data_IF_292238406621
#
_entry.id   IF_292238406621
#
_cell.length_a   1.000
_cell.length_b   1.000
_cell.length_c   1.000
_cell.angle_alpha   90.00
_cell.angle_beta   90.00
_cell.angle_gamma   90.00
#
_symmetry.space_group_name_H-M   'P 1'
#
loop_
_entity.id
_entity.type
_entity.pdbx_description
1 polymer ?
#
# COMPACT_ATOMS: atom_id res chain seq x y z
N UNK A 1 16.32 -8.15 -6.73
CA UNK A 1 15.74 -8.41 -4.81
C UNK A 1 14.96 -7.83 -4.59
N UNK A 2 13.91 -8.69 -4.38
CA UNK A 2 12.63 -9.04 -3.72
C UNK A 2 12.76 -9.60 -2.13
N UNK A 3 12.97 -8.96 -1.01
CA UNK A 3 12.82 -9.59 -0.36
C UNK A 3 13.02 -9.32 1.28
N UNK A 4 13.62 -7.53 1.42
CA UNK A 4 13.80 -6.56 2.15
C UNK A 4 12.83 -6.07 2.46
N UNK A 5 11.86 -5.15 1.90
CA UNK A 5 10.47 -4.52 2.29
C UNK A 5 9.19 -5.61 2.24
N UNK A 6 9.35 -6.68 2.36
CA UNK A 6 8.55 -7.52 2.27
C UNK A 6 8.76 -8.29 4.18
N UNK A 7 9.82 -8.76 4.22
CA UNK A 7 10.18 -8.68 5.93
C UNK A 7 9.73 -7.91 6.32
N UNK A 8 10.32 -6.28 6.37
CA UNK A 8 9.82 -5.24 7.23
C UNK A 8 8.55 -5.42 7.48
N UNK A 9 7.58 -4.98 5.94
CA UNK A 9 6.09 -5.53 6.16
C UNK A 9 5.48 -6.45 7.21
N UNK A 10 6.73 -7.61 6.78
CA UNK A 10 6.05 -8.80 7.78
C UNK A 10 6.30 -8.08 9.49
N UNK A 11 7.15 -7.91 9.41
CA UNK A 11 7.92 -7.60 11.08
C UNK A 11 7.05 -6.29 11.70
N UNK A 12 6.59 -5.62 10.96
CA UNK A 12 5.96 -4.28 11.61
C UNK A 12 4.67 -4.71 11.46
N UNK A 13 3.91 -5.76 10.61
CA UNK A 13 2.56 -6.34 10.86
C UNK A 13 2.70 -6.99 12.02
N UNK A 14 3.55 -7.75 12.52
CA UNK A 14 3.70 -8.37 13.85
C UNK A 14 3.08 -6.97 14.81
N UNK A 15 4.23 -6.10 14.89
CA UNK A 15 4.24 -5.41 16.01
C UNK A 15 2.92 -4.50 15.84
N UNK A 16 2.01 -4.79 14.60
CA UNK A 16 1.06 -4.08 14.99
C UNK A 16 -0.03 -4.55 15.73
N UNK A 17 0.28 -5.73 16.46
CA UNK A 17 -0.75 -6.49 17.20
C UNK A 17 -0.10 -6.48 18.73
N UNK A 18 0.99 -5.63 19.11
CA UNK A 18 1.44 -5.57 19.75
C UNK A 18 0.81 -5.87 21.22
N UNK A 19 1.09 -6.18 22.33
CA UNK A 19 0.29 -5.44 23.66
C UNK A 19 0.51 -4.18 23.93
N UNK A 20 1.74 -3.52 23.49
CA UNK A 20 2.10 -1.80 23.76
C UNK A 20 1.36 -1.58 23.11
N UNK A 21 -0.04 -0.90 23.17
CA UNK A 21 -0.07 0.24 22.05
C UNK A 21 0.65 1.47 21.84
N UNK A 22 1.67 1.81 21.89
CA UNK A 22 3.20 2.86 21.40
C UNK A 22 3.42 1.51 20.63
N UNK A 23 3.80 0.93 20.66
CA UNK A 23 4.03 -0.16 19.68
C UNK A 23 3.82 -0.13 18.49
N UNK A 24 1.94 -0.66 18.91
CA UNK A 24 0.82 -0.98 17.36
C UNK A 24 0.90 0.58 16.89
N UNK A 25 1.23 1.61 17.78
CA UNK A 25 1.19 3.20 17.16
C UNK A 25 2.24 3.72 16.00
N UNK A 26 3.67 2.86 16.47
CA UNK A 26 5.11 3.32 15.92
C UNK A 26 4.59 2.31 14.51
N UNK A 27 4.24 1.13 14.73
CA UNK A 27 4.11 0.11 13.38
C UNK A 27 3.02 0.68 12.60
N UNK A 28 2.18 1.32 13.02
CA UNK A 28 1.21 1.77 11.65
C UNK A 28 2.01 2.33 11.16
N UNK A 29 2.51 3.81 11.89
CA UNK A 29 3.49 4.95 11.50
C UNK A 29 4.82 4.47 10.16
N UNK A 30 5.31 3.40 11.03
CA UNK A 30 6.20 2.93 9.87
C UNK A 30 5.38 1.93 9.27
N UNK A 31 4.60 1.67 8.74
CA UNK A 31 4.26 0.92 7.60
C UNK A 31 3.51 2.22 7.04
N UNK A 32 2.79 3.29 7.19
CA UNK A 32 2.10 4.15 6.51
C UNK A 32 3.46 4.59 5.39
N UNK A 33 4.74 4.67 6.04
CA UNK A 33 5.86 5.59 5.32
C UNK A 33 6.55 4.29 4.46
N UNK A 34 5.93 3.28 3.97
CA UNK A 34 6.56 2.57 2.93
C UNK A 34 5.64 2.61 1.67
N UNK A 35 6.25 2.54 0.49
CA UNK A 35 5.10 2.83 -0.77
C UNK A 35 5.18 1.13 -1.18
N UNK A 36 3.91 0.66 -0.25
CA UNK A 36 3.69 -0.88 -1.29
C UNK A 36 1.94 -1.18 -0.74
N UNK A 37 1.75 -1.70 -1.37
CA UNK A 37 0.40 -2.02 -1.48
C UNK A 37 -0.19 -3.04 -0.51
N UNK A 38 1.11 -3.60 0.21
CA UNK A 38 1.40 -4.53 1.11
C UNK A 38 1.09 -4.32 2.05
N UNK A 39 1.02 -3.40 2.77
CA UNK A 39 0.49 -2.31 4.01
C UNK A 39 -0.68 -2.20 4.38
N UNK A 40 -1.44 -2.27 3.06
CA UNK A 40 -3.35 -1.66 3.24
C UNK A 40 -3.61 -2.43 3.55
N UNK A 41 -3.61 -4.05 4.26
CA UNK A 41 -4.75 -4.72 4.88
C UNK A 41 -3.60 -4.60 6.33
N UNK A 42 -2.79 -3.85 6.55
CA UNK A 42 -2.31 -4.40 7.87
C UNK A 42 -2.77 -2.45 8.44
N UNK A 43 -2.85 -1.60 7.57
CA UNK A 43 -3.47 -0.45 8.37
C UNK A 43 -4.82 -0.09 8.31
N UNK A 44 -5.56 -1.40 7.68
CA UNK A 44 -6.96 -1.55 7.95
C UNK A 44 -7.28 -1.81 9.15
N UNK A 45 -6.49 -3.02 9.07
CA UNK A 45 -6.91 -3.34 11.01
C UNK A 45 -6.84 -2.68 12.43
N UNK A 46 -5.53 -1.90 11.87
CA UNK A 46 -5.51 -0.77 12.52
C UNK A 46 -6.50 0.49 12.70
N UNK A 47 -7.14 0.87 12.05
CA UNK A 47 -8.70 1.67 11.97
C UNK A 47 -9.21 0.57 12.70
N UNK A 48 -9.41 -0.11 13.34
CA UNK A 48 -10.39 -1.04 14.46
C UNK A 48 -9.88 -1.19 15.32
N UNK A 49 -8.55 -0.60 15.95
CA UNK A 49 -7.73 -0.73 17.46
C UNK A 49 -8.77 -0.45 18.31
N UNK A 50 -8.75 -1.22 19.38
CA UNK A 50 -9.19 -0.29 20.69
C UNK A 50 -8.91 1.14 21.01
N UNK A 51 -7.65 1.54 20.78
CA UNK A 51 -7.04 2.78 21.12
C UNK A 51 -6.79 3.76 20.32
N UNK A 52 -7.31 5.04 20.35
CA UNK A 52 -7.60 6.23 19.71
C UNK A 52 -6.10 6.46 18.84
N UNK A 53 -5.30 6.55 19.40
CA UNK A 53 -4.40 7.26 18.66
C UNK A 53 -3.61 6.15 17.77
N UNK A 54 -3.47 4.65 18.18
CA UNK A 54 -3.39 3.68 16.69
C UNK A 54 -4.65 4.13 15.75
N UNK A 55 -5.61 3.74 16.08
CA UNK A 55 -7.07 4.56 15.04
C UNK A 55 -6.18 5.83 14.14
N UNK A 56 -5.74 6.83 14.53
CA UNK A 56 -5.32 7.95 14.19
C UNK A 56 -4.43 7.09 13.22
N UNK A 57 -3.08 6.94 13.42
CA UNK A 57 -1.97 6.90 13.32
C UNK A 57 -2.47 5.87 11.63
N UNK A 58 -2.84 4.71 12.33
CA UNK A 58 -3.70 3.46 10.81
C UNK A 58 -4.35 4.88 9.72
N UNK A 59 -5.21 6.07 10.08
CA UNK A 59 -6.00 6.80 9.18
C UNK A 59 -4.76 7.58 8.12
N UNK A 60 -4.20 8.27 9.19
CA UNK A 60 -2.37 8.99 8.34
C UNK A 60 -2.40 7.97 7.26
N UNK A 61 -1.34 7.08 8.27
CA UNK A 61 -0.38 6.18 7.07
C UNK A 61 -1.65 5.28 6.12
N UNK A 62 -2.82 5.42 5.72
CA UNK A 62 -3.46 5.25 4.76
C UNK A 62 -3.83 5.97 3.68
N UNK A 63 -3.92 7.45 4.57
CA UNK A 63 -3.92 8.89 3.41
C UNK A 63 -2.39 8.67 2.76
N UNK A 64 -1.32 8.62 3.76
CA UNK A 64 0.07 8.55 3.15
C UNK A 64 0.36 7.99 1.48
N UNK A 65 -0.32 6.03 1.95
CA UNK A 65 0.28 5.29 1.56
C UNK A 65 -0.83 5.76 -0.19
N UNK A 66 -1.91 5.94 0.25
CA UNK A 66 -3.06 6.59 -1.29
C UNK A 66 -2.39 8.13 -1.98
N UNK A 67 -1.34 8.57 -1.41
CA UNK A 67 -0.98 9.94 -2.02
C UNK A 67 0.36 9.37 -2.77
N UNK A 68 1.52 8.37 -2.29
CA UNK A 68 2.14 7.86 -2.72
C UNK A 68 1.95 6.96 -4.09
N UNK A 69 0.74 6.51 -4.40
CA UNK A 69 0.03 5.17 -5.33
C UNK A 69 -0.16 6.15 -6.46
N UNK A 70 -0.98 7.49 -6.28
CA UNK A 70 -1.35 8.23 -6.76
C UNK A 70 -0.39 8.27 -8.21
N UNK A 71 0.66 8.39 -8.00
CA UNK A 71 1.96 8.96 -8.66
C UNK A 71 2.51 7.83 -9.91
N UNK A 72 1.42 6.31 -9.48
CA UNK A 72 1.87 5.54 -10.76
C UNK A 72 1.43 6.08 -12.06
N UNK A 73 1.46 6.66 -13.04
CA UNK A 73 0.80 6.52 -14.48
C UNK A 73 0.49 5.10 -14.48
N UNK A 74 -1.14 4.92 -14.73
CA UNK A 74 -1.65 3.98 -15.51
C UNK A 74 -0.82 4.06 -17.12
N UNK A 75 -0.14 2.53 -17.14
CA UNK A 75 0.58 2.09 -18.51
C UNK A 75 -0.42 2.38 -19.55
N UNK A 76 0.17 3.61 -20.49
CA UNK A 76 -0.93 4.08 -21.41
C UNK A 76 -0.73 2.59 -22.16
N UNK A 77 -1.86 2.06 -22.18
CA UNK A 77 -1.92 0.84 -23.28
C UNK A 77 -1.79 1.50 -24.74
N UNK A 78 -0.36 1.52 -25.04
CA UNK A 78 0.66 2.30 -25.95
C UNK A 78 0.37 0.79 -27.39
N UNK A 79 -0.92 0.44 -27.61
CA UNK A 79 -1.07 -0.37 -28.79
C UNK A 79 -2.31 -0.67 -29.38
N UNK A 80 -3.75 0.18 -28.47
CA UNK A 80 -4.60 0.45 -29.47
C UNK A 80 -4.92 1.49 -30.23
N UNK A 81 -4.18 1.34 -30.98
CA UNK A 81 -4.04 1.79 -32.60
C UNK A 81 -3.28 0.64 -33.71
N UNK A 82 -4.25 -0.14 -34.00
CA UNK A 82 -4.43 -1.25 -35.10
C UNK A 82 -5.46 -0.73 -36.48
N UNK A 83 -4.73 0.45 -37.12
CA UNK A 83 -5.36 -0.08 -38.38
C UNK A 83 -4.86 -0.98 -39.04
N UNK A 84 -5.90 -2.06 -39.11
CA UNK A 84 -5.48 -3.33 -40.17
C UNK A 84 -7.02 -2.77 -41.33
N UNK A 85 -6.04 -1.76 -41.88
CA UNK A 85 -6.24 -1.82 -43.63
C UNK A 85 -5.65 -2.89 -44.07
N UNK A 86 -6.48 -3.77 -44.44
CA UNK A 86 -6.46 -5.46 -45.04
C UNK A 86 -7.48 -5.18 -46.20
N UNK A 87 -7.64 -4.17 -46.85
CA UNK A 87 -7.87 -4.63 -48.34
C UNK A 87 -6.88 -5.19 -49.38
N UNK A 88 -7.50 -5.44 -50.20
CA UNK A 88 -6.86 -6.07 -51.60
C UNK A 88 -6.43 -7.74 -51.86
N UNK A 89 -7.57 -8.35 -51.34
CA UNK A 89 -7.09 -9.43 -52.33
C UNK A 89 -7.63 -9.60 -53.66
N UNK A 90 -6.86 -9.35 -54.74
CA UNK A 90 -7.68 -9.49 -56.44
C UNK A 90 -8.59 -11.10 -56.48
#
# INVERSE_FOLDING_TARGET
MRSETERIISALGQLSQDASPLVREAAMTALGSIRSDQVLPYLQRGLNDAVADVKKAASLALQQARLTQSSSPKPRSLWENRPENGGMGQ
#
